data_IF_866418359154
#
_entry.id   IF_866418359154
#
_cell.length_a   1.000
_cell.length_b   1.000
_cell.length_c   1.000
_cell.angle_alpha   90.00
_cell.angle_beta   90.00
_cell.angle_gamma   90.00
#
_symmetry.space_group_name_H-M   'P 1'
#
loop_
_entity.id
_entity.type
_entity.pdbx_description
1 polymer ?
#
# COMPACT_ATOMS: atom_id res chain seq x y z
N UNK A 1 25.75 38.64 -23.98
CA UNK A 1 26.68 37.36 -23.41
C UNK A 1 24.99 36.31 -23.63
N UNK A 2 24.38 36.00 -24.23
CA UNK A 2 23.26 35.33 -24.03
C UNK A 2 23.65 33.56 -24.61
N UNK A 3 23.77 32.93 -23.39
CA UNK A 3 23.81 31.41 -24.10
C UNK A 3 22.38 30.48 -22.72
N UNK A 4 21.32 30.04 -23.58
CA UNK A 4 19.91 29.84 -23.56
C UNK A 4 20.27 28.08 -22.44
N UNK A 5 19.28 27.65 -22.02
CA UNK A 5 18.96 25.98 -21.66
C UNK A 5 20.20 25.56 -20.33
N UNK A 6 19.43 25.62 -19.08
CA UNK A 6 18.97 24.29 -19.20
C UNK A 6 17.68 24.29 -18.13
N UNK A 7 16.14 24.54 -18.40
CA UNK A 7 15.21 24.44 -18.30
C UNK A 7 15.04 23.12 -18.07
N UNK A 8 15.78 22.28 -16.96
CA UNK A 8 15.74 20.78 -17.01
C UNK A 8 14.05 20.35 -17.01
N UNK A 9 13.76 19.60 -17.64
CA UNK A 9 12.27 19.39 -18.18
C UNK A 9 11.15 18.83 -17.07
N UNK A 10 10.19 19.80 -17.20
CA UNK A 10 9.32 19.51 -16.08
C UNK A 10 8.95 18.13 -16.38
N UNK A 11 9.30 17.50 -17.19
CA UNK A 11 8.70 15.94 -16.97
C UNK A 11 9.51 15.26 -16.63
N UNK A 12 10.89 15.72 -16.49
CA UNK A 12 11.76 14.81 -15.25
C UNK A 12 11.60 15.13 -13.65
N UNK A 13 11.10 16.31 -13.41
CA UNK A 13 10.84 16.78 -12.25
C UNK A 13 10.06 16.01 -11.88
N UNK A 14 8.65 16.02 -12.84
CA UNK A 14 7.37 15.19 -11.93
C UNK A 14 7.69 13.85 -12.14
N UNK A 15 8.22 12.91 -13.22
CA UNK A 15 9.00 11.45 -12.88
C UNK A 15 9.58 11.48 -11.32
N UNK A 16 10.15 12.37 -11.63
CA UNK A 16 11.25 12.26 -9.71
C UNK A 16 10.50 12.23 -8.53
N UNK A 17 9.23 13.12 -8.74
CA UNK A 17 8.48 13.21 -7.77
C UNK A 17 7.23 12.24 -7.93
N UNK A 18 6.62 11.62 -8.57
CA UNK A 18 6.11 10.22 -8.49
C UNK A 18 6.81 8.85 -8.51
N UNK A 19 8.04 8.89 -8.44
CA UNK A 19 9.27 7.94 -8.10
C UNK A 19 8.85 7.99 -6.42
N UNK A 20 9.48 9.63 -6.06
CA UNK A 20 9.72 9.45 -4.58
C UNK A 20 8.32 9.63 -3.99
N UNK A 21 6.81 9.59 -4.40
CA UNK A 21 6.18 9.24 -3.34
C UNK A 21 5.91 7.60 -3.54
N UNK A 22 6.20 6.81 -4.79
CA UNK A 22 5.91 5.60 -4.11
C UNK A 22 7.21 4.64 -3.40
N UNK A 23 8.33 5.58 -3.48
CA UNK A 23 9.06 5.14 -2.29
C UNK A 23 8.66 4.81 -0.94
N UNK A 24 7.94 6.22 -0.94
CA UNK A 24 6.82 6.54 0.59
C UNK A 24 5.67 5.10 0.80
N UNK A 25 5.15 4.91 -0.40
CA UNK A 25 3.84 3.92 -0.36
C UNK A 25 4.94 3.29 0.31
N UNK A 26 5.70 2.32 -0.49
CA UNK A 26 6.81 1.66 -0.22
C UNK A 26 7.24 1.39 1.35
N UNK A 27 7.80 2.09 1.91
CA UNK A 27 7.70 2.25 3.22
C UNK A 27 6.36 1.70 4.28
N UNK A 28 5.71 2.57 3.66
CA UNK A 28 3.88 2.20 4.02
C UNK A 28 3.70 0.61 4.32
N UNK A 29 4.48 0.28 3.38
CA UNK A 29 4.27 -1.42 2.78
C UNK A 29 2.75 -1.24 2.65
N UNK A 30 2.50 -0.79 1.57
CA UNK A 30 1.08 -0.81 0.46
C UNK A 30 1.15 -1.35 -0.44
N UNK A 31 0.17 -1.87 -1.05
CA UNK A 31 0.48 -2.92 -2.22
C UNK A 31 -0.18 -1.68 -3.54
N UNK A 32 0.23 -1.76 -4.63
CA UNK A 32 0.06 -1.15 -6.15
C UNK A 32 -0.99 -0.69 -5.97
N UNK A 33 -1.96 -1.52 -6.04
CA UNK A 33 -3.45 -1.37 -5.85
C UNK A 33 -3.66 -0.01 -4.67
N UNK A 34 -3.19 -0.33 -3.54
CA UNK A 34 -3.25 0.88 -2.35
C UNK A 34 -2.48 2.05 -2.52
N UNK A 35 -0.93 1.94 -3.57
CA UNK A 35 -0.37 3.09 -3.54
C UNK A 35 -1.09 4.32 -4.57
N UNK A 36 -1.72 3.66 -5.73
CA UNK A 36 -2.46 4.20 -6.42
C UNK A 36 -3.72 5.12 -6.37
N UNK A 37 -4.44 3.99 -5.16
CA UNK A 37 -5.72 5.08 -5.00
C UNK A 37 -4.80 6.23 -4.08
N UNK A 38 -4.12 5.77 -3.22
CA UNK A 38 -3.21 6.80 -2.29
C UNK A 38 -2.76 8.30 -3.19
N UNK A 39 -2.00 7.82 -4.01
CA UNK A 39 -1.35 8.92 -5.05
C UNK A 39 -2.55 9.51 -6.15
N UNK A 40 -3.42 9.03 -6.23
CA UNK A 40 -4.81 10.01 -6.93
C UNK A 40 -5.56 10.28 -5.81
N UNK A 41 -6.02 9.98 -4.96
CA UNK A 41 -6.93 10.68 -3.49
C UNK A 41 -5.88 12.12 -3.04
N UNK A 42 -4.51 11.64 -2.61
CA UNK A 42 -3.86 12.77 -1.91
C UNK A 42 -3.02 13.64 -2.43
N UNK A 43 -2.93 12.91 -4.11
CA UNK A 43 -1.55 13.99 -4.84
C UNK A 43 -2.30 14.55 -6.01
N UNK A 44 -3.28 13.89 -6.35
CA UNK A 44 -4.29 13.91 -7.41
C UNK A 44 -2.87 13.50 -9.21
N UNK A 45 -2.59 12.30 -8.68
CA UNK A 45 -1.78 11.63 -9.86
C UNK A 45 -2.91 10.60 -10.07
N UNK A 46 -2.36 10.54 -12.15
CA UNK A 46 -3.34 9.47 -12.39
C UNK A 46 -2.77 8.29 -12.03
N UNK A 47 -3.98 7.05 -11.58
CA UNK A 47 -3.29 5.78 -11.58
C UNK A 47 -2.40 5.00 -12.89
N UNK A 48 -2.86 5.27 -13.88
CA UNK A 48 -2.23 5.02 -14.99
C UNK A 48 -0.41 5.77 -15.36
N UNK A 49 -0.70 6.80 -14.43
CA UNK A 49 1.21 7.24 -14.26
C UNK A 49 1.54 6.84 -13.28
N UNK A 50 1.28 6.46 -11.66
CA UNK A 50 1.64 5.52 -10.76
C UNK A 50 1.95 3.73 -11.38
N UNK A 51 0.86 3.62 -11.89
CA UNK A 51 1.19 1.84 -12.25
C UNK A 51 2.44 2.10 -13.46
N UNK A 52 2.19 3.00 -14.04
CA UNK A 52 3.57 2.69 -15.29
C UNK A 52 4.78 3.28 -14.42
N UNK A 53 5.09 3.98 -13.99
CA UNK A 53 6.43 4.23 -12.87
C UNK A 53 6.67 2.62 -12.16
N UNK A 54 5.78 2.56 -11.38
CA UNK A 54 5.65 1.14 -10.76
C UNK A 54 6.35 -0.04 -11.37
N UNK A 55 5.66 -0.63 -12.38
CA UNK A 55 6.23 -1.48 -13.19
C UNK A 55 7.33 -1.40 -13.88
N UNK A 56 8.18 -0.11 -13.70
CA UNK A 56 9.46 0.42 -14.86
C UNK A 56 10.35 -0.46 -13.30
N UNK A 57 9.89 0.58 -12.15
CA UNK A 57 10.44 0.41 -10.92
C UNK A 57 10.87 -1.26 -10.48
N UNK A 58 9.40 -2.06 -10.71
CA UNK A 58 10.02 -3.68 -10.35
C UNK A 58 10.37 -4.34 -11.79
N UNK A 59 10.37 -3.35 -12.65
CA UNK A 59 11.66 -4.52 -13.62
C UNK A 59 12.62 -4.32 -13.34
N UNK A 60 13.20 -3.44 -12.95
CA UNK A 60 14.71 -2.57 -12.64
C UNK A 60 15.12 -3.03 -11.54
N UNK A 61 14.42 -3.29 -10.22
CA UNK A 61 14.55 -4.00 -9.17
C UNK A 61 14.10 -5.33 -8.66
N UNK A 62 13.86 -6.05 -9.36
CA UNK A 62 13.07 -7.17 -9.05
C UNK A 62 13.19 -7.89 -7.89
N UNK A 63 14.61 -8.00 -7.53
CA UNK A 63 14.84 -9.11 -5.77
C UNK A 63 14.06 -8.06 -4.81
N UNK A 64 14.24 -6.79 -4.84
CA UNK A 64 13.37 -6.15 -4.07
C UNK A 64 11.79 -6.22 -3.86
N UNK A 65 11.34 -6.26 -5.04
CA UNK A 65 10.02 -6.20 -5.02
C UNK A 65 9.62 -8.07 -5.04
N UNK A 66 9.73 -8.70 -5.05
CA UNK A 66 10.09 -10.09 -4.77
C UNK A 66 10.00 -10.38 -3.48
N UNK A 67 10.74 -9.65 -2.84
CA UNK A 67 10.99 -9.63 -1.01
C UNK A 67 9.73 -9.21 -0.45
N UNK A 68 9.49 -8.28 -1.37
CA UNK A 68 8.51 -6.62 -0.98
C UNK A 68 7.32 -7.69 -1.16
N UNK A 69 6.75 -8.11 -1.85
CA UNK A 69 5.55 -8.61 -2.11
C UNK A 69 5.00 -9.64 -1.45
N UNK A 70 6.44 -10.62 -1.04
CA UNK A 70 6.33 -11.95 -0.24
C UNK A 70 5.75 -11.19 1.33
N UNK A 71 6.86 -9.87 1.73
CA UNK A 71 6.59 -9.74 3.27
C UNK A 71 4.88 -9.00 3.25
N UNK A 72 4.65 -8.06 2.13
CA UNK A 72 3.07 -7.52 2.61
C UNK A 72 2.28 -8.92 2.68
N UNK A 73 2.50 -9.69 1.91
CA UNK A 73 1.11 -10.83 1.57
C UNK A 73 1.59 -11.63 2.92
N UNK A 74 3.00 -12.08 3.99
CA UNK A 74 3.09 -12.36 5.17
C UNK A 74 2.28 -11.19 6.29
N UNK A 75 2.02 -10.19 5.91
CA UNK A 75 1.89 -9.41 6.84
C UNK A 75 0.23 -9.22 6.90
N UNK A 76 -0.61 -9.25 6.06
CA UNK A 76 -2.24 -9.52 5.55
C UNK A 76 -2.67 -10.69 5.98
N UNK A 77 -1.81 -11.89 5.72
CA UNK A 77 -2.34 -13.53 5.95
C UNK A 77 -1.88 -13.11 7.80
N UNK A 78 -1.17 -12.67 8.36
CA UNK A 78 -1.18 -12.44 9.84
C UNK A 78 -2.44 -11.53 10.30
N UNK A 79 -2.63 -10.44 10.04
CA UNK A 79 -4.04 -9.48 10.01
C UNK A 79 -4.91 -10.56 10.23
N UNK A 80 -5.31 -10.99 9.21
CA UNK A 80 -6.54 -12.27 8.85
C UNK A 80 -6.85 -12.67 9.86
N UNK A 81 -5.65 -13.75 10.19
CA UNK A 81 -5.89 -14.70 11.25
C UNK A 81 -6.01 -14.33 12.59
N UNK A 82 -5.27 -13.08 12.83
CA UNK A 82 -5.60 -12.19 14.02
C UNK A 82 -6.91 -12.26 14.25
N UNK A 83 -7.68 -11.35 13.00
CA UNK A 83 -9.23 -11.11 13.13
C UNK A 83 -9.76 -11.66 13.21
N UNK A 84 -9.99 -13.39 12.24
CA UNK A 84 -10.61 -14.89 12.84
C UNK A 84 -10.42 -15.09 14.19
N UNK A 85 -9.08 -15.19 15.21
CA UNK A 85 -9.28 -15.80 16.00
C UNK A 85 -9.97 -14.65 17.05
N UNK A 86 -10.04 -13.21 16.52
CA UNK A 86 -10.66 -12.05 17.24
C UNK A 86 -11.92 -12.37 17.15
N UNK A 87 -12.46 -12.36 16.22
CA UNK A 87 -14.16 -12.94 15.94
C UNK A 87 -14.45 -14.53 16.81
N UNK A 88 -13.70 -15.53 16.69
CA UNK A 88 -13.98 -16.82 17.64
C UNK A 88 -14.15 -16.39 18.70
N UNK A 89 -12.80 -15.48 19.20
CA UNK A 89 -12.77 -15.40 20.91
C UNK A 89 -14.53 -14.83 21.36
N UNK A 90 -14.65 -13.71 20.36
CA UNK A 90 -16.01 -13.02 20.60
C UNK A 90 -17.34 -13.40 20.39
N UNK A 91 -17.38 -14.52 19.69
CA UNK A 91 -18.42 -14.65 19.31
C UNK A 91 -18.80 -16.23 20.93
N UNK A 92 -17.51 -16.76 20.93
CA UNK A 92 -17.50 -17.62 22.22
C UNK A 92 -17.79 -17.10 23.46
N UNK A 93 -17.26 -15.81 24.11
CA UNK A 93 -17.91 -15.21 25.05
C UNK A 93 -19.33 -14.79 24.90
N UNK A 94 -19.59 -14.49 23.55
CA UNK A 94 -21.06 -13.84 23.42
C UNK A 94 -22.25 -15.01 24.23
N UNK A 95 -21.95 -16.37 23.66
CA UNK A 95 -22.42 -17.40 23.47
C UNK A 95 -22.38 -17.94 24.83
N UNK A 96 -21.25 -17.60 26.07
CA UNK A 96 -21.33 -17.98 27.35
C UNK A 96 -21.88 -17.06 28.28
N UNK A 97 -21.50 -15.36 27.35
CA UNK A 97 -22.76 -14.80 29.04
C UNK A 97 -24.59 -14.95 28.43
N UNK A 98 -24.83 -15.33 27.11
CA UNK A 98 -26.01 -15.70 26.93
C UNK A 98 -27.04 -16.81 27.46
N UNK A 99 -26.64 -17.20 28.91
CA UNK A 99 -26.75 -18.31 29.50
C UNK A 99 -27.36 -17.88 30.85
N UNK A 100 -27.46 -16.70 31.72
CA UNK A 100 -28.34 -16.33 32.77
C UNK A 100 -29.57 -15.77 32.95
N UNK A 101 -30.67 -16.57 31.81
CA UNK A 101 -31.84 -15.89 32.04
C UNK A 101 -32.61 -17.11 31.89
N UNK A 102 -32.46 -18.23 32.76
CA UNK A 102 -33.82 -19.10 33.65
C UNK A 102 -33.48 -19.13 35.04
N UNK A 103 -33.97 -18.06 36.07
CA UNK A 103 -34.80 -18.58 37.21
C UNK A 103 -35.38 -17.20 37.36
N UNK A 104 -36.91 -17.06 37.38
CA UNK A 104 -38.05 -16.58 38.32
C UNK A 104 -38.75 -17.54 38.49
#
# INVERSE_FOLDING_TARGET
MADSSSSSSSSSSYIHMVHRLIEECLVFKMSKEECMEALSKHANIKPVITSTVWNELEKENKEFFEAYTRGSHERATEIEKRQRIQRSLHAYIRDNNGNDQLHH
#
